data_IF_258994106507
#
_entry.id   IF_258994106507
#
_cell.length_a   1.000
_cell.length_b   1.000
_cell.length_c   1.000
_cell.angle_alpha   90.00
_cell.angle_beta   90.00
_cell.angle_gamma   90.00
#
_symmetry.space_group_name_H-M   'P 1'
#
loop_
_entity.id
_entity.type
_entity.pdbx_description
1 polymer ?
#
# COMPACT_ATOMS: atom_id res chain seq x y z
N UNK A 1 28.95 -4.02 -16.40
CA UNK A 1 28.15 -3.52 -16.02
C UNK A 1 26.75 -3.40 -16.77
N UNK A 2 26.03 -4.69 -16.26
CA UNK A 2 24.86 -5.80 -16.58
C UNK A 2 23.47 -5.24 -15.70
N UNK A 3 23.08 -4.65 -17.05
CA UNK A 3 21.60 -3.74 -16.10
C UNK A 3 20.86 -4.97 -15.68
N UNK A 4 21.08 -5.04 -14.64
CA UNK A 4 19.89 -5.97 -13.72
C UNK A 4 18.40 -5.68 -13.98
N UNK A 5 18.02 -6.71 -14.43
CA UNK A 5 16.23 -6.75 -14.39
C UNK A 5 15.80 -5.58 -13.94
N UNK A 6 14.49 -4.34 -14.91
CA UNK A 6 13.80 -3.70 -13.97
C UNK A 6 12.89 -4.43 -13.51
N UNK A 7 12.87 -4.00 -11.95
CA UNK A 7 12.10 -5.20 -11.16
C UNK A 7 10.43 -4.43 -11.86
N UNK A 8 9.21 -5.19 -12.66
CA UNK A 8 8.37 -4.79 -13.26
C UNK A 8 7.41 -3.99 -12.20
N UNK A 9 7.47 -4.39 -10.97
CA UNK A 9 6.84 -3.59 -10.25
C UNK A 9 7.58 -2.44 -9.06
N UNK A 10 6.94 -1.29 -9.42
CA UNK A 10 7.77 -0.10 -8.81
C UNK A 10 6.35 0.34 -7.58
N UNK A 11 7.59 0.83 -6.44
CA UNK A 11 6.91 0.79 -4.93
C UNK A 11 7.41 2.21 -4.68
N UNK A 12 7.76 2.95 -5.56
CA UNK A 12 8.48 3.98 -5.65
C UNK A 12 7.17 5.33 -5.08
N UNK A 13 5.93 4.81 -5.36
CA UNK A 13 4.43 6.01 -5.25
C UNK A 13 4.27 6.00 -4.02
N UNK A 14 4.92 4.88 -3.44
CA UNK A 14 4.51 5.11 -1.75
C UNK A 14 5.39 6.32 -0.84
N UNK A 15 6.13 6.68 -1.76
CA UNK A 15 6.75 8.10 -1.24
C UNK A 15 6.14 9.39 -1.21
N UNK A 16 4.65 9.00 -1.94
CA UNK A 16 3.61 10.19 -2.40
C UNK A 16 2.74 9.58 -1.68
N UNK A 17 2.72 8.54 -1.49
CA UNK A 17 1.20 7.91 -0.83
C UNK A 17 0.23 8.65 0.18
N UNK A 18 0.71 9.40 0.81
CA UNK A 18 -0.29 10.28 0.99
C UNK A 18 -1.04 11.35 0.11
N UNK A 19 -0.49 11.46 -0.46
CA UNK A 19 -1.33 12.21 -1.93
C UNK A 19 -1.81 11.63 -2.61
N UNK A 20 -1.51 10.23 -2.88
CA UNK A 20 -2.48 9.29 -3.69
C UNK A 20 -4.08 9.15 -3.28
N UNK A 21 -3.77 8.82 -1.63
CA UNK A 21 -4.61 8.57 -0.75
C UNK A 21 -5.76 9.38 -0.91
N UNK A 22 -5.22 10.78 -0.81
CA UNK A 22 -5.98 12.31 -0.83
C UNK A 22 -6.95 12.05 -2.38
N UNK A 23 -6.52 11.80 -3.67
CA UNK A 23 -7.04 11.72 -4.49
C UNK A 23 -8.03 10.68 -4.70
N UNK A 24 -8.17 9.43 -3.61
CA UNK A 24 -8.56 8.31 -3.61
C UNK A 24 -9.69 8.48 -2.85
N UNK A 25 -9.32 9.93 -2.08
CA UNK A 25 -11.15 10.15 -1.35
C UNK A 25 -11.56 11.45 -1.88
N UNK A 26 -10.90 12.12 -2.57
CA UNK A 26 -11.83 13.31 -3.76
C UNK A 26 -12.16 12.56 -4.90
N UNK A 27 -11.91 11.39 -5.39
CA UNK A 27 -12.45 10.20 -6.08
C UNK A 27 -13.76 9.68 -5.91
N UNK A 28 -13.87 9.26 -4.55
CA UNK A 28 -14.76 9.07 -4.58
C UNK A 28 -15.96 9.58 -3.51
N UNK A 29 -15.90 10.85 -3.53
CA UNK A 29 -16.57 11.93 -3.37
C UNK A 29 -17.23 12.65 -4.56
N UNK A 30 -16.61 12.40 -5.41
CA UNK A 30 -17.33 12.91 -6.88
C UNK A 30 -17.71 12.09 -7.33
N UNK A 31 -17.42 10.88 -7.39
CA UNK A 31 -18.19 9.71 -7.79
C UNK A 31 -19.95 9.54 -6.82
N UNK A 32 -20.13 10.20 -5.53
CA UNK A 32 -21.24 9.58 -4.59
C UNK A 32 -22.10 10.96 -5.47
N UNK A 33 -21.58 12.30 -5.41
CA UNK A 33 -22.15 13.21 -5.32
C UNK A 33 -23.15 13.28 -6.95
N UNK A 34 -22.11 13.77 -8.11
CA UNK A 34 -22.77 13.23 -9.68
C UNK A 34 -21.39 13.06 -10.06
N UNK A 35 -21.72 11.59 -10.92
CA UNK A 35 -21.09 11.36 -11.68
C UNK A 35 -19.80 12.35 -12.67
N UNK A 36 -20.08 13.55 -12.69
CA UNK A 36 -19.00 14.61 -13.61
C UNK A 36 -19.96 14.46 -14.89
N UNK A 37 -20.63 14.13 -15.47
CA UNK A 37 -20.80 13.18 -16.33
C UNK A 37 -20.13 12.27 -17.05
N UNK A 38 -19.09 11.31 -16.40
CA UNK A 38 -18.11 10.54 -17.07
C UNK A 38 -18.64 9.05 -17.01
N UNK A 39 -19.18 8.67 -18.19
CA UNK A 39 -19.51 7.67 -18.03
C UNK A 39 -18.30 6.61 -18.59
N UNK A 40 -18.91 5.23 -18.74
CA UNK A 40 -17.77 4.38 -19.10
C UNK A 40 -18.17 3.80 -20.67
N UNK A 41 -17.84 4.12 -21.41
CA UNK A 41 -18.17 3.46 -23.26
C UNK A 41 -18.04 1.72 -22.74
N UNK A 42 -16.84 1.27 -22.12
CA UNK A 42 -16.17 0.05 -22.23
C UNK A 42 -17.04 -1.14 -21.71
N UNK A 43 -17.98 -0.38 -20.90
CA UNK A 43 -18.66 -1.40 -19.33
C UNK A 43 -20.12 -0.74 -19.83
N UNK A 44 -20.55 -0.54 -20.49
CA UNK A 44 -21.81 -0.37 -20.78
C UNK A 44 -23.33 -1.01 -19.85
N UNK A 45 -22.85 -2.52 -20.26
CA UNK A 45 -23.99 -3.73 -19.53
C UNK A 45 -23.44 -3.88 -18.30
N UNK A 46 -24.60 -4.15 -17.91
CA UNK A 46 -24.49 -3.70 -16.34
C UNK A 46 -23.84 -5.47 -15.66
N UNK A 47 -23.72 -5.93 -16.63
CA UNK A 47 -23.34 -7.72 -15.39
C UNK A 47 -21.93 -8.11 -15.23
N UNK A 48 -21.13 -7.51 -15.68
CA UNK A 48 -19.81 -7.86 -15.72
C UNK A 48 -19.69 -6.93 -13.93
N UNK A 49 -18.57 -7.95 -13.55
CA UNK A 49 -17.86 -7.26 -12.07
C UNK A 49 -16.20 -7.26 -12.31
N UNK A 50 -16.09 -5.94 -11.13
CA UNK A 50 -14.29 -5.87 -11.39
C UNK A 50 -14.31 -6.29 -9.73
N UNK A 51 -13.61 -7.49 -8.84
CA UNK A 51 -13.69 -7.33 -7.60
C UNK A 51 -15.64 -7.75 -7.29
N UNK A 52 -15.55 -6.82 -6.17
CA UNK A 52 -17.05 -6.90 -5.65
C UNK A 52 -17.75 -5.40 -6.29
N UNK A 53 -17.32 -4.58 -7.00
CA UNK A 53 -18.06 -3.73 -7.92
C UNK A 53 -18.24 -3.82 -9.59
N UNK A 54 -19.03 -3.06 -9.98
CA UNK A 54 -19.78 -2.93 -11.18
C UNK A 54 -18.32 -2.79 -12.06
N UNK A 55 -18.29 -3.18 -12.81
CA UNK A 55 -17.01 -2.89 -13.91
C UNK A 55 -17.12 -1.45 -14.62
N UNK A 56 -18.39 -0.93 -14.94
CA UNK A 56 -18.70 0.47 -15.18
C UNK A 56 -18.35 1.13 -13.69
N UNK A 57 -18.58 0.97 -12.62
CA UNK A 57 -18.17 1.69 -11.60
C UNK A 57 -16.98 2.01 -11.41
N UNK A 58 -16.06 0.95 -11.52
CA UNK A 58 -14.73 0.61 -11.41
C UNK A 58 -14.00 1.84 -12.14
N UNK A 59 -14.42 1.49 -13.75
CA UNK A 59 -13.89 2.67 -14.90
C UNK A 59 -13.71 3.97 -14.56
N UNK A 60 -15.41 4.69 -14.49
CA UNK A 60 -16.19 5.78 -13.83
C UNK A 60 -15.15 6.34 -12.98
N UNK A 61 -14.37 5.61 -11.91
CA UNK A 61 -13.67 5.54 -10.67
C UNK A 61 -12.30 5.61 -11.10
N UNK A 62 -11.69 5.25 -11.73
CA UNK A 62 -10.21 5.09 -12.60
C UNK A 62 -10.24 6.35 -13.74
N UNK A 63 -11.28 6.76 -14.35
CA UNK A 63 -11.24 7.95 -14.81
C UNK A 63 -11.17 9.27 -14.12
N UNK A 64 -11.99 9.03 -13.32
CA UNK A 64 -11.72 10.09 -12.05
C UNK A 64 -10.37 10.46 -11.35
N UNK A 65 -9.96 9.38 -11.28
CA UNK A 65 -8.79 9.04 -10.48
C UNK A 65 -7.61 9.73 -11.49
N UNK A 66 -7.50 9.61 -12.49
CA UNK A 66 -6.37 9.67 -13.94
C UNK A 66 -6.77 11.14 -13.56
N UNK A 67 -7.86 11.89 -13.95
CA UNK A 67 -8.21 13.35 -14.26
C UNK A 67 -7.94 14.16 -12.87
N UNK A 68 -7.84 13.97 -12.03
CA UNK A 68 -7.30 14.43 -10.56
C UNK A 68 -6.26 14.35 -10.22
N UNK A 69 -5.16 13.21 -10.28
CA UNK A 69 -3.61 13.52 -10.38
C UNK A 69 -3.03 14.03 -11.88
N UNK A 70 -3.32 14.15 -13.08
CA UNK A 70 -3.28 15.15 -14.24
C UNK A 70 -3.69 16.42 -13.77
N UNK A 71 -4.42 16.83 -13.18
CA UNK A 71 -4.83 18.73 -12.77
C UNK A 71 -4.47 18.87 -12.17
N UNK A 72 -3.48 17.68 -10.94
CA UNK A 72 -2.89 18.39 -9.47
C UNK A 72 -1.21 18.68 -9.98
N UNK A 73 -0.55 17.88 -11.66
CA UNK A 73 0.67 18.31 -11.92
C UNK A 73 0.82 19.68 -12.30
N UNK A 74 1.67 20.07 -11.62
CA UNK A 74 2.09 21.67 -12.46
C UNK A 74 3.14 21.60 -13.23
N UNK A 75 2.81 22.42 -14.44
CA UNK A 75 3.61 22.55 -15.28
C UNK A 75 3.29 22.83 -16.82
N UNK A 76 4.13 23.62 -18.17
CA UNK A 76 3.22 23.51 -19.40
C UNK A 76 3.33 22.30 -19.72
N UNK A 77 4.41 21.08 -19.59
CA UNK A 77 4.90 20.00 -20.35
C UNK A 77 4.21 18.68 -19.46
N UNK A 78 3.72 18.79 -18.46
CA UNK A 78 3.52 17.78 -17.38
C UNK A 78 2.16 17.13 -17.06
N UNK A 79 1.24 18.06 -17.41
CA UNK A 79 -0.41 17.44 -17.16
C UNK A 79 -0.01 15.67 -17.48
N UNK A 80 0.58 14.89 -17.84
CA UNK A 80 0.37 13.45 -18.48
C UNK A 80 1.11 12.49 -17.12
N UNK A 81 0.13 11.59 -16.90
CA UNK A 81 0.42 10.28 -15.57
C UNK A 81 2.13 10.15 -15.76
N UNK A 82 2.63 9.77 -15.41
CA UNK A 82 4.45 9.57 -14.98
C UNK A 82 4.19 7.75 -14.65
N UNK A 83 5.29 6.86 -14.72
CA UNK A 83 5.79 5.96 -14.02
C UNK A 83 5.22 5.82 -12.70
N UNK A 84 5.03 6.63 -12.45
CA UNK A 84 4.81 6.49 -10.43
C UNK A 84 3.50 6.24 -9.97
N UNK A 85 2.51 7.24 -11.08
CA UNK A 85 0.90 7.49 -11.02
C UNK A 85 0.38 6.15 -11.68
N UNK A 86 0.91 5.84 -12.93
CA UNK A 86 0.87 4.31 -13.33
C UNK A 86 0.93 3.22 -12.45
N UNK A 87 2.04 2.89 -11.42
CA UNK A 87 2.48 1.86 -10.55
C UNK A 87 1.08 2.24 -9.59
N UNK A 88 0.81 3.42 -8.74
CA UNK A 88 -0.40 3.69 -7.98
C UNK A 88 -1.86 3.24 -8.51
N UNK A 89 -2.01 3.49 -9.99
CA UNK A 89 -3.34 2.79 -10.51
C UNK A 89 -3.25 1.55 -10.40
N UNK A 90 -2.59 1.16 -10.87
CA UNK A 90 -2.07 -0.64 -11.03
C UNK A 90 -1.98 -1.29 -9.50
N UNK A 91 -1.95 -0.80 -8.67
CA UNK A 91 -1.91 -1.11 -7.19
C UNK A 91 -3.38 -0.86 -6.64
N UNK A 92 -3.53 0.47 -6.93
CA UNK A 92 -5.30 0.78 -6.87
C UNK A 92 -6.11 -0.21 -7.40
N UNK A 93 -6.41 -0.63 -8.72
CA UNK A 93 -6.90 -1.86 -9.68
C UNK A 93 -6.53 -3.16 -9.28
N UNK A 94 -5.33 -3.47 -8.69
CA UNK A 94 -5.39 -4.81 -7.80
C UNK A 94 -6.03 -5.04 -6.94
N UNK A 95 -6.23 -3.86 -6.03
CA UNK A 95 -7.01 -3.63 -4.46
C UNK A 95 -8.37 -3.79 -4.85
N UNK A 96 -9.04 -3.36 -5.54
CA UNK A 96 -10.43 -3.53 -6.15
C UNK A 96 -10.55 -4.84 -6.35
N UNK A 97 -9.88 -5.66 -7.40
CA UNK A 97 -9.94 -7.11 -7.93
C UNK A 97 -10.13 -7.85 -6.74
N UNK A 98 -8.98 -7.86 -5.78
CA UNK A 98 -8.84 -8.55 -5.14
C UNK A 98 -9.70 -8.68 -3.78
N UNK A 99 -10.42 -7.74 -3.80
CA UNK A 99 -11.48 -7.37 -2.57
C UNK A 99 -12.90 -8.25 -2.76
N UNK A 100 -13.13 -9.61 -3.56
CA UNK A 100 -14.37 -10.00 -3.58
C UNK A 100 -14.10 -11.80 -4.36
N UNK A 101 -15.42 -12.51 -4.38
CA UNK A 101 -15.41 -13.78 -4.96
C UNK A 101 -14.79 -14.01 -6.31
N UNK A 102 -14.47 -14.87 -6.29
CA UNK A 102 -13.00 -15.36 -7.61
C UNK A 102 -13.82 -15.74 -8.41
N UNK A 103 -15.83 -15.97 -8.88
CA UNK A 103 -15.98 -16.65 -10.01
C UNK A 103 -16.71 -15.63 -10.96
N UNK A 104 -15.91 -15.27 -11.93
CA UNK A 104 -16.07 -14.51 -13.05
C UNK A 104 -15.41 -13.07 -12.99
N UNK A 105 -14.44 -12.54 -12.75
CA UNK A 105 -13.90 -11.65 -12.58
C UNK A 105 -13.01 -11.43 -14.03
N UNK A 106 -13.29 -10.15 -14.40
CA UNK A 106 -12.18 -9.22 -14.64
C UNK A 106 -10.93 -9.35 -14.60
N UNK A 107 -10.36 -9.73 -15.35
CA UNK A 107 -8.58 -9.54 -15.37
C UNK A 107 -8.67 -7.66 -15.35
N UNK A 108 -7.08 -7.12 -14.60
CA UNK A 108 -6.36 -6.41 -14.82
C UNK A 108 -6.38 -5.76 -16.48
N UNK A 109 -5.90 -7.04 -17.34
CA UNK A 109 -5.81 -6.72 -18.76
C UNK A 109 -6.61 -6.81 -19.50
N UNK A 110 -7.86 -8.00 -19.49
CA UNK A 110 -9.12 -7.05 -20.01
C UNK A 110 -9.46 -6.12 -19.61
N UNK A 111 -9.84 -5.52 -18.48
CA UNK A 111 -9.88 -3.87 -17.77
C UNK A 111 -9.10 -3.07 -19.01
N UNK A 112 -7.57 -3.05 -18.28
CA UNK A 112 -7.00 -2.45 -19.94
C UNK A 112 -7.09 -2.10 -21.04
N UNK A 113 -7.77 -3.23 -21.32
CA UNK A 113 -7.90 -3.83 -23.16
C UNK A 113 -9.06 -2.69 -23.77
N UNK A 114 -10.51 -3.15 -22.38
CA UNK A 114 -11.71 -2.49 -22.78
C UNK A 114 -11.64 -0.62 -22.86
N UNK A 115 -11.04 -0.44 -22.07
CA UNK A 115 -10.68 0.99 -21.55
C UNK A 115 -10.03 2.05 -22.81
N UNK A 116 -8.86 1.09 -23.37
CA UNK A 116 -7.77 1.86 -24.14
C UNK A 116 -8.58 1.55 -25.59
N UNK A 117 -9.67 0.38 -25.81
CA UNK A 117 -10.43 0.35 -27.20
C UNK A 117 -11.52 1.55 -27.39
N UNK A 118 -12.09 1.97 -26.30
CA UNK A 118 -13.46 2.77 -25.88
C UNK A 118 -13.55 3.34 -25.19
N UNK A 119 -12.66 4.24 -24.77
CA UNK A 119 -12.64 5.52 -23.53
C UNK A 119 -11.49 6.08 -24.66
N UNK A 120 -12.55 7.37 -25.34
CA UNK A 120 -11.69 8.00 -26.55
C UNK A 120 -10.35 9.35 -25.53
N UNK A 121 -10.40 9.75 -24.19
CA UNK A 121 -9.69 9.80 -23.44
C UNK A 121 -8.15 9.45 -23.25
N UNK A 122 -8.39 7.84 -23.85
CA UNK A 122 -7.31 6.66 -23.79
C UNK A 122 -6.66 6.75 -24.98
N UNK A 123 -7.42 7.19 -26.19
CA UNK A 123 -6.62 7.17 -27.57
C UNK A 123 -5.10 7.51 -27.43
N UNK A 124 -4.14 7.00 -27.60
CA UNK A 124 -2.88 7.58 -27.99
C UNK A 124 -2.33 7.06 -26.74
N UNK A 125 -2.67 6.54 -25.41
CA UNK A 125 -2.09 6.76 -24.49
C UNK A 125 -2.01 5.16 -24.26
N UNK A 126 -0.64 5.19 -24.40
CA UNK A 126 -0.06 3.61 -24.67
C UNK A 126 0.03 3.65 -22.78
N UNK A 127 -0.61 2.37 -22.68
CA UNK A 127 -1.08 1.47 -21.48
C UNK A 127 0.02 0.19 -21.29
N UNK A 128 0.05 -0.25 -22.50
CA UNK A 128 0.88 -1.26 -22.30
C UNK A 128 1.87 -1.83 -21.37
N UNK A 129 1.91 -2.80 -21.23
CA UNK A 129 2.28 -3.14 -19.65
C UNK A 129 2.55 -1.92 -18.74
N UNK A 130 1.94 -1.35 -18.16
CA UNK A 130 1.83 -0.16 -16.97
C UNK A 130 0.28 -0.88 -16.06
N UNK A 131 -0.59 -0.92 -16.42
CA UNK A 131 -1.61 -1.74 -15.53
C UNK A 131 -1.31 -3.55 -16.11
N UNK A 132 -1.44 -3.88 -15.01
CA UNK A 132 -1.03 -5.82 -14.53
C UNK A 132 -1.49 -6.69 -13.60
N UNK A 133 -2.08 -7.48 -13.50
CA UNK A 133 -2.27 -7.95 -12.68
C UNK A 133 -0.93 -8.40 -11.89
N UNK A 134 -0.88 -7.62 -10.64
CA UNK A 134 0.26 -8.00 -9.69
C UNK A 134 0.35 -9.28 -8.82
N UNK A 135 1.87 -9.76 -8.80
CA UNK A 135 1.83 -11.17 -8.22
C UNK A 135 1.45 -11.16 -6.53
N UNK A 136 0.97 -12.06 -5.81
CA UNK A 136 0.41 -12.24 -4.67
C UNK A 136 1.92 -11.42 -3.72
N UNK A 137 3.14 -11.94 -4.02
CA UNK A 137 3.91 -11.74 -2.79
C UNK A 137 3.97 -10.28 -2.99
N UNK A 138 4.32 -9.41 -4.41
CA UNK A 138 4.52 -7.80 -4.64
C UNK A 138 3.04 -7.73 -3.78
N UNK A 139 2.00 -7.83 -4.31
CA UNK A 139 0.90 -7.12 -3.85
C UNK A 139 0.41 -7.24 -2.39
N UNK A 140 0.93 -8.22 -1.87
CA UNK A 140 1.08 -8.72 -0.07
C UNK A 140 2.29 -7.46 0.26
N UNK A 141 3.38 -7.12 -0.10
CA UNK A 141 4.10 -6.24 0.09
C UNK A 141 3.18 -4.75 0.27
N UNK A 142 2.74 -4.49 -0.86
CA UNK A 142 2.35 -3.17 -1.20
C UNK A 142 1.07 -3.03 0.26
N UNK A 143 0.42 -4.11 0.19
CA UNK A 143 -0.79 -3.77 1.10
C UNK A 143 0.08 -3.60 2.89
N UNK A 144 0.69 -4.61 3.13
CA UNK A 144 2.44 -4.49 4.40
C UNK A 144 2.09 -2.86 4.36
N UNK A 145 2.79 -2.21 3.51
CA UNK A 145 2.99 -0.43 3.31
C UNK A 145 2.05 0.29 3.30
N UNK A 146 0.74 0.19 2.69
CA UNK A 146 -0.11 0.56 3.24
C UNK A 146 -1.04 0.57 4.44
N UNK A 147 -0.61 -0.50 4.89
CA UNK A 147 -1.03 -0.61 6.66
C UNK A 147 -0.66 0.27 7.79
N UNK A 148 1.32 0.52 7.38
CA UNK A 148 2.39 0.83 7.35
C UNK A 148 1.35 2.20 7.82
N UNK A 149 1.36 2.88 6.26
CA UNK A 149 0.61 4.49 6.44
C UNK A 149 -0.93 4.26 7.63
N UNK A 150 -1.58 3.69 7.24
CA UNK A 150 -3.24 3.70 7.95
C UNK A 150 -2.44 3.78 9.51
N UNK A 151 -1.89 2.40 10.19
CA UNK A 151 -1.61 2.76 11.02
C UNK A 151 -0.60 4.05 11.86
N UNK A 152 0.20 4.41 11.03
CA UNK A 152 0.80 5.80 11.18
C UNK A 152 -0.25 6.71 11.37
N UNK A 153 -1.42 6.90 10.57
CA UNK A 153 -2.27 8.22 11.17
C UNK A 153 -3.10 7.77 11.99
N UNK A 154 -3.66 6.22 12.32
CA UNK A 154 -3.99 5.88 13.38
C UNK A 154 -3.71 6.36 14.86
N UNK A 155 -2.40 5.95 15.07
CA UNK A 155 -1.20 6.69 16.24
C UNK A 155 -1.03 8.03 16.31
N UNK A 156 -1.07 8.95 15.53
CA UNK A 156 -1.22 10.23 15.74
C UNK A 156 -2.25 10.93 15.97
N UNK A 157 -3.37 9.98 15.75
CA UNK A 157 -4.92 10.61 15.63
C UNK A 157 -5.19 10.15 17.70
N UNK A 158 -4.52 9.09 18.23
CA UNK A 158 -4.39 8.03 19.17
C UNK A 158 -3.94 9.05 20.33
N UNK A 159 -2.70 9.20 20.11
CA UNK A 159 -1.60 10.04 20.74
C UNK A 159 -2.43 11.49 20.93
N UNK A 160 -2.66 11.97 19.79
CA UNK A 160 -3.06 13.73 19.72
C UNK A 160 -4.26 13.80 20.59
N UNK A 161 -4.93 12.93 21.29
CA UNK A 161 -5.94 12.74 22.10
C UNK A 161 -5.11 12.50 23.56
N UNK A 162 -4.08 12.50 23.65
CA UNK A 162 -3.61 11.95 25.41
C UNK A 162 -3.36 13.61 25.58
N UNK A 163 -3.73 13.65 26.95
CA UNK A 163 -3.60 14.91 27.86
C UNK A 163 -2.02 15.26 27.84
N UNK A 164 -1.75 15.98 28.56
CA UNK A 164 -0.05 16.84 29.06
C UNK A 164 0.23 15.33 29.77
N UNK A 165 -0.24 14.62 30.64
CA UNK A 165 0.50 13.25 31.62
C UNK A 165 0.70 12.54 30.63
N UNK A 166 2.15 12.33 30.62
CA UNK A 166 2.93 10.99 30.19
C UNK A 166 2.57 9.40 30.22
N UNK A 167 2.01 9.12 29.78
CA UNK A 167 1.26 8.12 29.53
C UNK A 167 1.84 6.76 28.27
N UNK A 168 1.56 5.13 29.08
CA UNK A 168 1.97 4.03 27.80
C UNK A 168 1.35 4.35 26.70
N UNK A 169 2.11 3.90 25.72
CA UNK A 169 1.60 4.11 23.70
C UNK A 169 1.86 3.07 23.35
N UNK A 170 2.79 1.90 23.74
CA UNK A 170 3.03 0.73 23.46
C UNK A 170 1.89 0.17 22.59
N UNK A 171 0.61 0.40 23.42
CA UNK A 171 -0.39 -0.77 22.46
C UNK A 171 -1.39 -0.14 21.96
N UNK A 172 -0.76 1.33 21.50
CA UNK A 172 -1.67 2.06 20.37
C UNK A 172 -0.05 1.57 19.05
N UNK A 173 0.53 1.60 19.39
CA UNK A 173 2.15 0.93 18.05
C UNK A 173 2.45 -0.33 17.85
N UNK A 174 2.02 -1.47 18.44
CA UNK A 174 1.43 -2.23 18.35
C UNK A 174 1.38 -3.29 17.17
N UNK A 175 0.59 -2.68 16.28
CA UNK A 175 -0.28 -3.04 15.04
C UNK A 175 0.95 -2.49 13.91
N UNK A 176 1.60 -1.28 14.01
CA UNK A 176 2.50 -0.60 13.45
C UNK A 176 3.69 -1.61 13.53
N UNK A 177 4.58 -1.48 14.85
CA UNK A 177 5.32 -2.43 14.93
C UNK A 177 5.81 -3.67 14.64
N UNK A 178 4.82 -4.89 14.57
CA UNK A 178 4.65 -5.98 14.03
C UNK A 178 4.08 -5.99 12.90
N UNK A 179 3.59 -5.06 11.63
CA UNK A 179 3.52 -4.99 10.49
C UNK A 179 5.02 -4.66 10.09
N UNK A 180 5.85 -3.51 10.17
CA UNK A 180 7.18 -3.43 10.07
C UNK A 180 8.06 -4.59 10.74
N UNK A 181 7.99 -5.60 11.46
CA UNK A 181 8.52 -6.49 11.69
C UNK A 181 8.21 -7.83 10.41
N UNK A 182 6.87 -7.78 10.40
CA UNK A 182 6.83 -8.75 8.91
C UNK A 182 7.47 -7.94 7.53
N UNK A 183 7.51 -7.20 7.27
CA UNK A 183 8.28 -6.43 6.43
C UNK A 183 9.83 -6.44 6.34
N UNK A 184 10.48 -5.89 7.41
CA UNK A 184 12.07 -5.93 7.84
C UNK A 184 12.77 -7.52 7.64
N UNK A 185 11.66 -8.30 8.03
CA UNK A 185 12.93 -10.15 7.89
C UNK A 185 12.55 -10.41 6.35
N UNK A 186 12.21 -9.34 5.12
CA UNK A 186 12.35 -9.63 4.04
C UNK A 186 12.93 -8.70 3.28
N UNK A 187 13.93 -8.05 4.13
CA UNK A 187 15.31 -6.97 3.98
C UNK A 187 16.21 -7.46 4.28
N UNK A 188 16.85 -8.69 4.36
CA UNK A 188 18.41 -8.72 4.86
C UNK A 188 19.36 -7.31 4.11
N UNK A 189 19.14 -7.26 3.13
CA UNK A 189 19.73 -5.73 2.09
C UNK A 189 18.93 -4.81 1.77
N UNK A 190 19.05 -3.67 1.80
CA UNK A 190 17.94 -2.48 1.40
C UNK A 190 18.04 -2.53 -0.24
N UNK A 191 18.26 -3.42 -0.65
CA UNK A 191 18.49 -2.89 -2.41
C UNK A 191 17.29 -3.22 -3.18
N UNK A 192 16.43 -4.06 -2.51
CA UNK A 192 14.93 -4.36 -3.28
C UNK A 192 14.35 -2.89 -3.23
N UNK A 193 13.56 -2.86 -4.55
CA UNK A 193 12.63 -1.62 -4.93
C UNK A 193 11.75 -1.76 -2.92
N UNK A 194 10.69 -3.07 -3.05
CA UNK A 194 10.21 -2.93 -1.68
C UNK A 194 10.78 -2.55 -0.36
N UNK A 195 12.37 -2.73 -0.14
CA UNK A 195 13.12 -2.75 1.18
C UNK A 195 13.38 -1.21 1.25
N UNK A 196 13.57 -0.75 0.04
CA UNK A 196 13.81 0.85 -0.16
C UNK A 196 12.28 1.81 0.36
N UNK A 197 11.49 0.99 0.13
CA UNK A 197 9.62 1.80 0.20
C UNK A 197 9.60 1.74 1.51
N UNK A 198 9.89 0.38 2.33
CA UNK A 198 10.20 0.44 3.84
C UNK A 198 10.86 1.24 4.38
N UNK A 199 12.40 1.54 4.30
CA UNK A 199 13.06 1.99 4.62
C UNK A 199 12.67 3.78 4.62
N UNK A 200 12.12 4.18 3.48
CA UNK A 200 11.23 5.23 3.42
C UNK A 200 10.21 5.74 5.02
N UNK A 201 9.14 4.57 5.03
CA UNK A 201 8.31 4.59 6.14
C UNK A 201 8.94 4.34 7.44
N UNK A 202 9.88 3.62 7.55
CA UNK A 202 11.08 3.63 8.54
C UNK A 202 11.66 5.14 8.92
N UNK A 203 12.00 5.76 7.91
CA UNK A 203 13.02 7.20 8.34
C UNK A 203 11.61 7.84 8.86
N UNK A 204 10.57 7.90 8.19
CA UNK A 204 9.31 8.63 8.67
C UNK A 204 8.83 8.40 9.95
N UNK A 205 8.75 6.98 10.29
CA UNK A 205 8.35 7.00 11.43
C UNK A 205 9.12 7.66 12.64
N UNK A 206 10.63 7.18 12.56
CA UNK A 206 11.74 7.80 13.32
C UNK A 206 11.58 9.60 13.85
N UNK A 207 11.49 9.86 12.13
CA UNK A 207 11.76 11.66 12.70
C UNK A 207 9.94 11.82 13.04
N UNK A 208 9.04 11.58 12.43
CA UNK A 208 7.27 12.10 13.63
C UNK A 208 6.92 11.26 14.82
N UNK A 209 7.44 10.31 15.06
CA UNK A 209 7.02 9.58 16.16
C UNK A 209 7.98 9.50 16.99
N UNK A 210 9.71 9.50 16.82
CA UNK A 210 10.65 9.25 17.63
C UNK A 210 11.78 10.72 17.69
N UNK A 211 11.36 12.24 16.56
CA UNK A 211 12.04 12.69 16.63
C UNK A 211 12.10 13.68 17.90
N UNK A 212 12.82 14.77 17.63
CA UNK A 212 12.62 16.04 18.22
C UNK A 212 11.24 16.57 17.90
N UNK A 213 10.00 17.55 18.68
CA UNK A 213 8.66 17.48 18.70
C UNK A 213 7.99 16.44 17.91
N UNK A 214 8.40 14.98 18.56
CA UNK A 214 7.74 13.95 17.91
C UNK A 214 6.75 13.67 18.77
N UNK A 215 5.31 12.86 18.18
CA UNK A 215 4.49 12.81 19.06
C UNK A 215 4.53 11.85 20.30
N UNK A 216 5.51 11.02 20.56
CA UNK A 216 5.93 10.12 21.44
C UNK A 216 6.50 10.87 22.42
N UNK A 217 6.37 12.15 22.44
CA UNK A 217 6.98 13.04 23.80
C UNK A 217 5.63 12.64 24.79
N UNK A 218 4.87 12.50 24.52
CA UNK A 218 3.84 12.40 25.39
C UNK A 218 3.93 10.51 25.92
N UNK A 219 4.57 9.78 25.74
CA UNK A 219 4.83 8.49 26.14
C UNK A 219 5.68 8.23 26.97
N UNK A 220 5.63 7.86 27.84
CA UNK A 220 6.80 7.43 29.09
C UNK A 220 7.28 5.97 29.07
N UNK A 221 6.74 5.23 27.93
CA UNK A 221 7.36 3.91 27.19
C UNK A 221 8.24 4.04 25.77
N UNK A 222 8.73 5.26 25.39
CA UNK A 222 9.15 5.77 24.32
C UNK A 222 10.13 4.67 23.70
N UNK A 223 11.35 4.02 24.50
CA UNK A 223 12.23 3.58 23.77
C UNK A 223 11.28 2.09 23.78
N UNK A 224 10.39 1.35 24.41
CA UNK A 224 9.88 0.49 24.08
C UNK A 224 8.94 0.78 22.34
N UNK A 225 8.95 1.79 21.65
CA UNK A 225 8.49 2.25 20.48
C UNK A 225 9.53 2.25 19.47
N UNK A 226 10.64 1.93 19.58
CA UNK A 226 11.80 1.85 18.45
C UNK A 226 11.62 0.73 17.86
N UNK A 227 11.76 0.77 16.67
CA UNK A 227 11.54 -0.14 15.08
C UNK A 227 12.70 -1.71 15.22
N UNK A 228 12.78 -2.80 15.30
CA UNK A 228 13.34 -3.96 15.13
C UNK A 228 14.30 -3.66 13.86
N UNK A 229 16.07 -3.55 13.85
CA UNK A 229 16.37 -4.08 12.64
C UNK A 229 16.29 -5.66 12.26
N UNK A 230 16.60 -5.78 11.06
CA UNK A 230 16.60 -7.22 10.01
C UNK A 230 17.45 -7.69 11.37
N UNK A 231 18.38 -7.49 11.88
CA UNK A 231 19.25 -8.58 13.02
C UNK A 231 18.21 -9.07 14.36
N UNK A 232 17.51 -7.78 14.89
CA UNK A 232 16.71 -8.53 15.98
C UNK A 232 15.53 -9.10 15.87
N UNK A 233 14.68 -9.12 13.96
CA UNK A 233 13.70 -9.78 14.31
C UNK A 233 14.31 -11.55 13.78
N UNK A 234 15.42 -11.31 13.08
CA UNK A 234 15.85 -12.74 12.83
C UNK A 234 16.46 -13.43 13.80
N UNK A 235 16.98 -12.49 15.05
CA UNK A 235 17.26 -13.87 16.55
C UNK A 235 16.51 -14.07 16.81
N UNK A 236 15.21 -12.60 16.95
CA UNK A 236 13.73 -13.30 17.73
C UNK A 236 12.98 -14.60 17.05
N UNK A 237 13.28 -14.95 15.69
CA UNK A 237 12.94 -15.81 15.34
C UNK A 237 13.13 -16.90 15.46
N UNK A 238 14.78 -16.97 15.35
CA UNK A 238 15.26 -18.05 15.97
C UNK A 238 15.08 -18.98 17.33
N UNK A 239 15.29 -17.61 18.02
CA UNK A 239 15.19 -18.27 19.48
C UNK A 239 13.56 -18.62 19.79
N UNK A 240 12.88 -18.32 19.07
CA UNK A 240 10.77 -18.76 19.18
C UNK A 240 10.93 -20.70 18.09
N UNK A 241 11.91 -20.35 17.62
CA UNK A 241 12.11 -22.28 16.97
C UNK A 241 12.86 -22.94 17.45
N UNK A 242 13.85 -22.83 18.42
CA UNK A 242 14.83 -23.33 19.45
C UNK A 242 13.75 -23.70 20.72
N UNK A 243 13.19 -22.52 20.86
CA UNK A 243 12.31 -22.78 22.61
C UNK A 243 11.42 -23.47 21.86
N UNK A 244 10.05 -23.83 20.72
CA UNK A 244 9.19 -24.60 20.33
C UNK A 244 9.85 -26.36 20.33
N UNK A 245 11.21 -26.13 19.50
CA UNK A 245 11.78 -27.70 19.57
C UNK A 245 12.36 -28.16 20.91
N UNK A 246 12.87 -26.97 21.63
CA UNK A 246 13.11 -27.67 23.19
C UNK A 246 11.55 -28.29 23.74
N UNK A 247 10.34 -27.44 23.91
CA UNK A 247 9.31 -27.67 24.46
C UNK A 247 8.80 -29.05 23.44
N UNK A 248 9.45 -29.24 22.06
CA UNK A 248 8.51 -30.69 21.93
C UNK A 248 9.35 -31.21 22.12
N UNK A 249 10.61 -31.59 22.16
CA UNK A 249 11.56 -32.57 23.15
C UNK A 249 11.13 -32.85 24.38
N UNK A 250 10.98 -31.86 25.09
CA UNK A 250 10.71 -32.54 26.62
C UNK A 250 8.92 -33.02 26.49
N UNK A 251 8.19 -32.89 25.79
CA UNK A 251 6.77 -33.28 25.90
C UNK A 251 7.02 -34.93 25.22
N UNK A 252 7.97 -35.28 24.36
CA UNK A 252 8.46 -36.33 23.58
C UNK A 252 8.67 -36.98 25.09
N UNK A 253 10.17 -36.53 26.09
CA UNK A 253 10.43 -37.58 27.16
C UNK A 253 9.27 -37.43 28.20
N UNK A 254 8.21 -36.86 27.82
CA UNK A 254 7.46 -36.94 28.99
C UNK A 254 6.17 -38.37 28.83
N UNK A 255 5.99 -38.54 27.08
CA UNK A 255 5.28 -39.69 26.76
C UNK A 255 6.31 -40.59 26.82
N UNK A 256 7.49 -40.92 27.08
CA UNK A 256 8.21 -42.48 26.90
C UNK A 256 8.71 -43.03 28.47
#
# INVERSE_FOLDING_TARGET
>A
MSDTKSDIVCYSFFKEFKEYKEYEGAMNHVFSRDKLNTNCDSYLNDVQKFGTEKANDVCVKFKILCKLIESKKKGPETRKLDHKDYAFLNYWLNSKLRNGDTSNKLTVQEFQSQINEYEYEFWGVTFDKKLYDIKDEDFNNMILLSDLYDYMAQNFHSISKLGEKKTPCIGYFEKYINTYKQGIIQCPHDDTSFCKALTHFKGDYERKILGVDGISEKCMDRENLLLPTYGDVSLERKNTIVGSILTFKLLMKWHN
#
